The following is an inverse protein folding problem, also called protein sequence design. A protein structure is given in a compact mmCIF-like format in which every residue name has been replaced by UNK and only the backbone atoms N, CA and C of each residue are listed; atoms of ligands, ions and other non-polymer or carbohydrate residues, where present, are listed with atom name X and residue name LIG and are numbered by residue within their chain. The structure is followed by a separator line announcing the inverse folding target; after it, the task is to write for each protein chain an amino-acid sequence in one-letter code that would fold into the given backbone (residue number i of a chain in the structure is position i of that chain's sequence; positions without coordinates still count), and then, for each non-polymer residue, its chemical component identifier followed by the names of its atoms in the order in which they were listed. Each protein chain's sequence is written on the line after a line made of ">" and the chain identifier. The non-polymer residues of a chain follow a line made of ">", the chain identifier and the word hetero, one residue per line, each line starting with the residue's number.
data_IF_059777759214
#
_entry.id   IF_059777759214
#
_cell.length_a   1.000
_cell.length_b   1.000
_cell.length_c   1.000
_cell.angle_alpha   90.00
_cell.angle_beta   90.00
_cell.angle_gamma   90.00
#
_symmetry.space_group_name_H-M   'P 1'
#
loop_
_entity.id
_entity.type
_entity.pdbx_description
1 polymer ?
#
# COMPACT_ATOMS: atom_id res chain seq x y z
N UNK A 1 6.84 0.75 0.23
CA UNK A 1 8.20 1.31 -0.21
C UNK A 1 9.25 0.56 -0.24
N UNK A 2 10.04 0.74 -1.76
CA UNK A 2 11.36 0.14 -1.52
C UNK A 2 12.47 1.16 -0.74
N UNK A 3 12.84 0.88 -0.08
CA UNK A 3 14.45 2.15 0.46
C UNK A 3 15.62 1.61 -0.27
N UNK A 4 15.62 2.65 -1.90
CA UNK A 4 16.36 2.89 -2.54
C UNK A 4 17.55 3.93 -2.14
N UNK A 5 17.54 4.81 -1.45
CA UNK A 5 18.17 5.59 -0.94
C UNK A 5 18.31 5.76 0.57
N UNK A 6 18.89 6.48 1.43
CA UNK A 6 19.01 6.77 3.07
C UNK A 6 18.32 7.41 2.82
N UNK A 7 17.59 7.39 3.78
CA UNK A 7 16.00 8.47 4.21
C UNK A 7 16.05 9.10 6.18
N UNK A 8 15.54 10.05 6.22
CA UNK A 8 15.07 10.75 7.69
C UNK A 8 14.70 10.01 8.31
N UNK A 9 13.73 9.00 7.75
CA UNK A 9 12.15 8.56 8.56
C UNK A 9 12.70 6.84 9.47
N UNK A 10 14.26 6.54 9.39
CA UNK A 10 13.95 4.87 9.76
C UNK A 10 12.87 4.78 11.20
N UNK A 11 12.84 5.85 12.23
CA UNK A 11 11.92 5.69 13.36
C UNK A 11 10.87 5.76 12.72
N UNK A 12 10.00 6.04 11.57
CA UNK A 12 9.00 5.68 11.39
C UNK A 12 8.31 4.68 10.73
N UNK A 13 9.71 3.72 10.47
CA UNK A 13 9.22 2.46 9.69
C UNK A 13 8.95 1.06 10.82
N UNK A 14 7.69 0.08 10.37
CA UNK A 14 7.24 -0.48 11.35
C UNK A 14 8.17 -1.90 10.98
N UNK A 15 8.36 -2.08 9.86
CA UNK A 15 8.84 -3.23 9.46
C UNK A 15 9.88 -2.96 8.43
N UNK A 16 10.75 -3.95 7.67
CA UNK A 16 11.73 -3.81 6.76
C UNK A 16 11.80 -5.34 6.69
N UNK A 17 11.51 -5.89 5.03
CA UNK A 17 12.13 -7.15 4.43
C UNK A 17 12.56 -7.09 3.92
N UNK A 18 13.71 -8.16 3.54
CA UNK A 18 14.61 -8.18 2.41
C UNK A 18 14.17 -9.00 1.48
N UNK A 19 13.10 -10.02 1.82
CA UNK A 19 12.77 -10.94 1.41
C UNK A 19 11.37 -10.72 0.33
N UNK A 20 11.06 -11.27 -0.83
CA UNK A 20 9.47 -11.12 -1.05
C UNK A 20 9.50 -11.93 -1.98
N UNK A 21 7.97 -12.15 -2.19
CA UNK A 21 7.59 -13.17 -3.36
C UNK A 21 6.72 -12.64 -4.11
N UNK A 22 6.62 -13.14 -5.67
CA UNK A 22 5.45 -12.96 -6.76
C UNK A 22 5.13 -14.28 -7.13
N UNK A 23 3.84 -14.63 -7.05
CA UNK A 23 3.25 -15.62 -6.96
C UNK A 23 2.15 -15.69 -8.49
N UNK A 24 2.38 -16.58 -9.54
CA UNK A 24 1.94 -16.27 -10.84
C UNK A 24 1.29 -17.73 -10.88
N UNK A 25 0.79 -17.69 -12.23
CA UNK A 25 0.02 -19.06 -12.85
C UNK A 25 1.12 -19.88 -13.29
N UNK A 26 2.23 -19.29 -13.49
CA UNK A 26 3.45 -20.55 -13.66
C UNK A 26 4.09 -20.97 -12.24
N UNK A 27 4.15 -20.43 -11.39
CA UNK A 27 4.29 -20.76 -10.16
C UNK A 27 4.75 -19.22 -9.07
N UNK A 28 4.92 -19.84 -7.72
CA UNK A 28 5.48 -18.67 -7.00
C UNK A 28 7.24 -18.92 -7.05
N UNK A 29 7.96 -17.27 -6.92
CA UNK A 29 8.93 -17.09 -6.74
C UNK A 29 9.62 -16.27 -5.98
N UNK A 30 10.61 -16.81 -5.04
CA UNK A 30 10.59 -15.77 -4.27
C UNK A 30 11.78 -15.35 -4.42
N UNK A 31 12.43 -13.74 -3.93
CA UNK A 31 13.10 -13.00 -4.47
C UNK A 31 13.77 -12.44 -3.19
N UNK A 32 15.10 -11.83 -3.38
CA UNK A 32 15.95 -11.37 -2.38
C UNK A 32 16.02 -10.26 -2.84
N UNK A 33 16.37 -8.95 -1.91
CA UNK A 33 17.16 -8.18 -2.17
C UNK A 33 17.48 -7.25 -0.61
N UNK A 34 18.90 -7.33 -0.22
CA UNK A 34 19.41 -6.64 0.59
C UNK A 34 19.93 -5.49 0.98
N UNK A 35 20.01 -5.09 -0.63
CA UNK A 35 20.72 -3.53 -0.33
C UNK A 35 19.53 -2.53 -0.77
N UNK A 36 18.48 -3.21 -1.40
CA UNK A 36 16.94 -2.26 -1.04
C UNK A 36 16.00 -3.09 -0.43
N UNK A 37 15.45 -2.76 0.73
CA UNK A 37 14.53 -3.87 1.60
C UNK A 37 12.91 -3.28 1.27
N UNK A 38 12.24 -3.72 1.43
CA UNK A 38 11.38 -3.24 1.03
C UNK A 38 10.35 -2.84 2.55
N UNK A 39 10.11 -1.88 2.62
CA UNK A 39 9.52 -1.00 4.53
C UNK A 39 8.46 -0.62 4.21
N UNK A 40 7.41 -0.82 5.14
CA UNK A 40 6.31 0.12 5.97
C UNK A 40 6.78 0.86 6.81
N UNK A 41 6.07 1.99 6.60
CA UNK A 41 6.48 3.31 7.53
C UNK A 41 4.72 3.15 8.49
N UNK A 42 5.04 3.69 9.71
CA UNK A 42 3.50 4.19 10.53
C UNK A 42 3.18 6.08 9.57
N UNK A 43 1.95 5.92 9.11
CA UNK A 43 1.66 7.45 8.31
C UNK A 43 1.63 8.41 9.60
N UNK A 44 1.21 8.24 10.42
CA UNK A 44 0.80 8.92 11.91
C UNK A 44 2.48 9.89 12.23
N UNK A 45 3.19 8.40 12.67
CA UNK A 45 4.24 9.16 12.45
C UNK A 45 5.02 9.51 11.59
N UNK A 46 5.19 9.52 10.62
CA UNK A 46 5.50 9.81 9.48
C UNK A 46 4.91 11.42 9.64
N UNK A 47 3.64 11.95 9.12
CA UNK A 47 2.78 12.83 9.49
C UNK A 47 3.24 14.09 10.69
N UNK A 48 3.37 13.28 12.11
CA UNK A 48 3.75 13.96 13.17
C UNK A 48 5.12 14.91 12.76
N UNK A 49 5.93 13.73 12.62
CA UNK A 49 7.66 14.03 12.16
C UNK A 49 7.83 15.46 11.13
N UNK A 50 7.31 15.40 10.19
CA UNK A 50 7.01 16.27 8.91
C UNK A 50 6.94 17.28 9.31
N UNK A 51 4.92 17.17 10.29
CA UNK A 51 4.54 19.02 10.68
C UNK A 51 5.49 19.32 11.50
N UNK A 52 5.91 18.63 12.49
CA UNK A 52 7.05 19.31 13.71
C UNK A 52 8.04 19.87 12.53
N UNK A 53 9.02 19.49 11.49
CA UNK A 53 9.74 20.16 10.69
C UNK A 53 9.57 21.09 9.84
N UNK A 54 8.34 21.02 9.42
CA UNK A 54 7.16 22.03 9.04
C UNK A 54 7.22 23.20 9.41
N UNK A 55 6.58 23.22 10.89
CA UNK A 55 6.18 24.46 11.97
C UNK A 55 7.44 24.95 12.25
N UNK A 56 8.52 24.51 12.55
CA UNK A 56 9.89 25.47 12.82
C UNK A 56 10.50 25.67 11.73
N UNK A 57 10.07 25.63 10.61
CA UNK A 57 10.86 26.34 9.27
C UNK A 57 10.26 27.79 9.16
N UNK A 58 10.93 29.12 9.38
CA UNK A 58 10.38 30.03 9.16
C UNK A 58 9.83 30.56 8.31
N UNK A 59 10.59 29.75 6.52
CA UNK A 59 10.84 29.92 5.20
C UNK A 59 9.42 29.56 4.99
N UNK A 60 8.40 28.28 5.66
CA UNK A 60 7.41 27.76 5.32
C UNK A 60 5.80 28.02 5.22
N UNK A 61 5.24 28.61 4.74
CA UNK A 61 3.68 29.45 5.58
C UNK A 61 2.64 28.25 4.32
N UNK A 62 1.63 28.04 5.90
CA UNK A 62 0.49 27.48 5.25
C UNK A 62 -0.26 28.42 4.91
N UNK A 63 -1.32 27.80 3.51
CA UNK A 63 -2.58 28.71 3.60
C UNK A 63 -3.41 27.73 2.99
N UNK A 64 -5.09 28.19 3.52
CA UNK A 64 -6.20 27.61 3.43
C UNK A 64 -7.13 27.66 2.27
N UNK A 65 -6.26 28.97 1.32
CA UNK A 65 -6.99 28.58 0.31
C UNK A 65 -5.56 28.93 -0.83
N UNK A 66 -5.88 28.45 -1.72
CA UNK A 66 -4.93 29.24 -2.68
C UNK A 66 -4.89 30.24 -3.30
N UNK A 67 -6.28 31.18 -3.71
CA UNK A 67 -6.00 32.71 -3.70
C UNK A 67 -5.54 33.34 -2.54
N UNK A 68 -4.81 32.68 -1.24
CA UNK A 68 -4.06 33.67 -0.67
C UNK A 68 -2.90 33.56 -1.09
N UNK A 69 -2.44 33.34 -2.30
CA UNK A 69 -1.00 32.56 -2.46
C UNK A 69 -0.37 33.77 -3.65
N UNK A 70 0.22 34.37 -3.83
CA UNK A 70 0.80 35.41 -4.91
C UNK A 70 1.84 33.99 -5.66
N UNK A 71 1.85 33.92 -7.25
CA UNK A 71 2.17 32.73 -7.89
C UNK A 71 2.77 33.23 -8.69
N UNK A 72 2.88 34.82 -8.65
CA UNK A 72 4.02 35.78 -9.56
C UNK A 72 5.54 35.22 -8.94
N UNK A 73 6.46 34.91 -10.30
CA UNK A 73 7.47 34.15 -10.46
C UNK A 73 7.75 33.01 -9.21
N UNK A 74 7.02 32.04 -9.18
CA UNK A 74 6.97 30.97 -8.66
C UNK A 74 7.13 29.68 -9.19
N UNK A 75 7.71 28.89 -8.40
CA UNK A 75 7.21 27.26 -9.00
C UNK A 75 6.21 26.63 -8.32
N UNK A 76 5.21 26.18 -9.36
CA UNK A 76 3.71 25.63 -8.23
C UNK A 76 3.90 24.10 -8.60
N UNK A 77 4.06 23.28 -7.75
CA UNK A 77 3.92 21.67 -7.83
C UNK A 77 2.12 21.88 -7.12
N UNK A 78 1.19 20.83 -7.70
CA UNK A 78 -0.13 20.85 -8.23
C UNK A 78 0.14 19.16 -7.59
N UNK A 79 -0.62 19.13 -6.77
CA UNK A 79 -0.95 17.00 -6.20
C UNK A 79 -1.88 16.78 -6.19
N UNK A 80 -3.30 18.07 -6.52
CA UNK A 80 -4.50 17.85 -6.55
C UNK A 80 -4.81 17.04 -7.97
N UNK A 81 -5.59 16.11 -7.71
CA UNK A 81 -6.25 15.53 -9.04
C UNK A 81 -7.45 16.99 -9.50
N UNK A 82 -7.31 16.39 -10.81
CA UNK A 82 -7.58 17.03 -12.13
C UNK A 82 -9.74 16.72 -11.88
N UNK A 83 -10.30 17.36 -11.39
CA UNK A 83 -11.79 16.77 -11.33
C UNK A 83 -12.31 15.92 -12.34
N UNK A 84 -11.93 16.58 -14.02
CA UNK A 84 -11.85 15.93 -15.24
C UNK A 84 -11.48 14.54 -15.71
N UNK A 85 -10.94 13.70 -14.86
CA UNK A 85 -10.67 12.29 -15.02
C UNK A 85 -11.01 11.30 -15.62
N UNK A 86 -10.21 11.54 -16.90
CA UNK A 86 -10.52 10.63 -18.43
C UNK A 86 -11.40 9.20 -17.88
N UNK A 87 -12.43 8.66 -18.42
CA UNK A 87 -12.89 7.72 -17.67
C UNK A 87 -12.33 6.32 -18.41
N UNK A 88 -11.72 6.67 -19.62
CA UNK A 88 -10.90 6.01 -20.35
C UNK A 88 -9.47 5.44 -19.88
N UNK A 89 -8.73 5.47 -18.67
CA UNK A 89 -8.10 5.53 -18.26
C UNK A 89 -7.29 4.53 -17.34
N UNK A 90 -6.57 4.20 -17.84
CA UNK A 90 -6.24 2.81 -16.36
C UNK A 90 -6.38 3.25 -14.96
N UNK A 91 -7.21 2.60 -13.85
CA UNK A 91 -6.65 3.13 -12.63
C UNK A 91 -6.15 1.70 -11.76
N UNK A 92 -5.21 2.17 -10.93
CA UNK A 92 -4.92 1.72 -9.77
C UNK A 92 -6.02 1.72 -8.59
N UNK A 93 -6.90 0.84 -8.23
CA UNK A 93 -7.66 1.07 -7.04
C UNK A 93 -7.63 -0.20 -6.15
N UNK A 94 -7.91 -0.14 -4.81
CA UNK A 94 -7.37 -1.02 -3.80
C UNK A 94 -8.08 -0.56 -2.76
N UNK A 95 -8.07 -1.94 -1.86
CA UNK A 95 -8.67 -2.02 0.07
C UNK A 95 -7.81 -2.87 0.39
N UNK A 96 -7.20 -2.47 1.70
CA UNK A 96 -6.86 -3.17 2.37
C UNK A 96 -7.24 -3.72 3.70
N UNK A 97 -7.18 -4.89 4.29
CA UNK A 97 -7.48 -4.25 5.85
C UNK A 97 -6.15 -5.56 6.71
N UNK A 98 -6.10 -4.80 8.18
CA UNK A 98 -4.97 -5.58 8.91
C UNK A 98 -5.83 -6.80 9.55
N UNK A 99 -5.42 -7.74 9.46
CA UNK A 99 -5.92 -9.48 10.04
C UNK A 99 -5.08 -9.75 11.08
N UNK A 100 -5.13 -10.57 12.18
CA UNK A 100 -4.48 -10.95 13.21
C UNK A 100 -5.25 -12.14 13.75
N UNK A 101 -4.34 -13.05 13.58
CA UNK A 101 -4.85 -14.86 13.94
C UNK A 101 -4.59 -15.13 15.39
N UNK A 102 -5.65 -15.81 15.79
CA UNK A 102 -4.54 -16.75 17.38
C UNK A 102 -3.29 -17.72 17.42
N UNK A 103 -3.16 -17.78 16.27
CA UNK A 103 -1.86 -18.76 15.70
C UNK A 103 -0.69 -17.92 15.00
N UNK A 104 -0.03 -18.32 15.07
CA UNK A 104 1.35 -18.11 14.05
C UNK A 104 1.10 -18.41 12.92
N UNK A 105 1.13 -18.10 11.85
CA UNK A 105 0.28 -18.77 10.22
C UNK A 105 1.48 -18.11 9.35
N UNK A 106 1.82 -16.19 9.46
CA UNK A 106 2.50 -15.89 8.45
C UNK A 106 4.23 -16.44 8.38
N UNK A 107 5.05 -16.12 7.70
CA UNK A 107 6.36 -16.45 7.73
C UNK A 107 6.57 -14.60 7.46
N UNK A 108 6.81 -13.81 8.51
CA UNK A 108 7.33 -12.38 8.79
C UNK A 108 8.17 -12.25 8.29
N UNK A 109 9.02 -13.13 8.08
CA UNK A 109 10.39 -12.80 7.20
C UNK A 109 10.51 -12.59 5.42
N UNK A 110 9.35 -12.89 4.79
CA UNK A 110 9.15 -12.74 3.82
C UNK A 110 7.73 -12.02 3.48
N UNK A 111 6.90 -10.87 2.30
CA UNK A 111 6.13 -10.54 1.78
C UNK A 111 5.91 -11.28 0.44
N UNK A 112 4.23 -10.77 0.54
CA UNK A 112 3.71 -11.99 -1.41
C UNK A 112 3.86 -10.41 -1.44
N UNK A 113 4.32 -9.82 -2.67
CA UNK A 113 4.13 -8.55 -2.97
C UNK A 113 3.68 -8.45 -4.41
N UNK A 114 3.21 -9.82 -4.69
CA UNK A 114 2.18 -9.71 -5.88
C UNK A 114 1.18 -11.14 -5.47
N UNK A 115 0.51 -11.38 -5.62
CA UNK A 115 -0.10 -12.82 -5.80
C UNK A 115 -1.06 -12.49 -6.55
N UNK A 116 -0.93 -12.93 -8.11
CA UNK A 116 -1.76 -13.18 -9.32
C UNK A 116 -2.61 -14.42 -9.24
N UNK A 117 -2.61 -15.36 -8.06
CA UNK A 117 -3.23 -16.24 -8.56
C UNK A 117 -4.84 -16.08 -7.96
N UNK A 118 -5.12 -15.04 -8.58
CA UNK A 118 -6.63 -14.71 -8.19
C UNK A 118 -7.79 -14.70 -9.35
N UNK A 119 -8.55 -14.01 -9.86
CA UNK A 119 -9.59 -14.17 -10.49
C UNK A 119 -9.60 -12.74 -11.42
N UNK A 120 -8.69 -12.57 -12.35
CA UNK A 120 -8.21 -11.58 -13.02
C UNK A 120 -9.04 -10.81 -13.77
N UNK A 121 -10.84 -11.58 -13.90
CA UNK A 121 -12.02 -10.65 -14.92
C UNK A 121 -11.30 -9.88 -15.99
N UNK A 122 -10.38 -10.29 -16.49
CA UNK A 122 -9.98 -9.52 -18.09
C UNK A 122 -9.53 -8.21 -17.70
N UNK A 123 -8.87 -8.28 -16.81
CA UNK A 123 -8.36 -6.88 -16.40
C UNK A 123 -6.69 -7.35 -15.23
N UNK A 124 -5.89 -6.90 -14.73
CA UNK A 124 -4.96 -7.10 -13.80
C UNK A 124 -5.37 -6.71 -12.27
N UNK A 125 -5.40 -7.80 -11.56
CA UNK A 125 -5.74 -8.56 -10.38
C UNK A 125 -4.65 -8.96 -9.60
N UNK A 126 -4.26 -8.91 -8.21
CA UNK A 126 -3.30 -9.48 -7.61
C UNK A 126 -4.14 -8.92 -6.00
N UNK A 127 -3.24 -9.68 -4.79
CA UNK A 127 -3.49 -9.19 -3.93
C UNK A 127 -1.70 -8.49 -3.16
N UNK A 128 -1.81 -7.72 -1.72
CA UNK A 128 -0.27 -8.27 -1.11
C UNK A 128 -0.66 -8.85 -0.02
N UNK A 129 0.27 -9.68 0.51
CA UNK A 129 0.45 -9.93 2.10
C UNK A 129 1.19 -9.32 2.56
N UNK A 130 1.39 -8.49 3.54
CA UNK A 130 2.19 -8.06 4.26
C UNK A 130 2.49 -8.62 5.62
N UNK A 131 3.59 -9.45 6.04
CA UNK A 131 3.52 -10.06 7.59
C UNK A 131 3.89 -8.79 8.78
N UNK A 132 3.34 -8.41 9.43
CA UNK A 132 3.90 -7.77 10.62
C UNK A 132 4.70 -8.52 11.74
N UNK A 133 3.62 -9.29 11.74
CA UNK A 133 4.34 -10.46 13.00
C UNK A 133 4.06 -12.06 12.68
N UNK A 134 4.20 -12.68 12.64
CA UNK A 134 3.93 -14.34 12.54
C UNK A 134 2.31 -14.51 12.50
N UNK A 135 1.60 -13.88 13.19
CA UNK A 135 0.17 -13.54 13.37
C UNK A 135 -0.52 -12.71 13.49
N UNK A 136 0.20 -11.47 11.98
CA UNK A 136 -0.46 -10.14 12.28
C UNK A 136 -0.18 -9.59 10.47
N UNK A 137 -0.79 -9.11 9.67
CA UNK A 137 -0.53 -9.08 8.44
C UNK A 137 -1.84 -8.19 7.70
N UNK A 138 -1.23 -7.30 6.55
CA UNK A 138 -2.23 -7.05 6.24
C UNK A 138 -2.36 -7.34 5.01
N UNK A 139 -3.83 -7.12 4.30
CA UNK A 139 -3.99 -7.92 3.14
C UNK A 139 -4.77 -7.24 2.46
N UNK A 140 -4.36 -6.93 0.74
CA UNK A 140 -4.77 -5.61 -0.22
C UNK A 140 -5.25 -6.41 -1.68
N UNK A 141 -6.42 -6.47 -1.71
CA UNK A 141 -6.88 -6.61 -2.99
C UNK A 141 -6.49 -4.85 -4.07
N UNK A 142 -5.41 -5.52 -5.18
CA UNK A 142 -4.98 -4.21 -5.85
C UNK A 142 -5.89 -4.61 -7.27
N UNK A 143 -6.69 -3.60 -7.90
CA UNK A 143 -7.09 -3.82 -9.29
C UNK A 143 -6.20 -2.30 -10.28
N UNK A 144 -5.49 -2.84 -11.29
CA UNK A 144 -5.69 -2.19 -12.75
C UNK A 144 -6.34 -2.06 -13.51
N UNK A 145 -7.51 -1.77 -13.60
CA UNK A 145 -9.15 -1.30 -14.50
C UNK A 145 -9.44 -0.35 -14.80
N UNK A 146 -10.52 0.22 -15.61
CA UNK A 146 -11.41 0.75 -15.55
C UNK A 146 -12.54 0.88 -13.83
N UNK A 147 -12.72 1.92 -13.86
CA UNK A 147 -13.56 2.65 -12.19
C UNK A 147 -14.77 2.59 -12.93
N UNK A 148 -15.47 2.76 -14.24
CA UNK A 148 -16.50 2.67 -14.77
C UNK A 148 -17.24 0.76 -14.47
N UNK A 149 -16.26 0.06 -14.15
CA UNK A 149 -16.71 -1.63 -13.79
C UNK A 149 -16.99 -1.51 -12.34
N UNK A 150 -18.20 -1.45 -11.82
CA UNK A 150 -18.78 -1.60 -10.21
C UNK A 150 -19.16 -2.69 -9.77
N UNK A 151 -18.39 -3.97 -10.59
CA UNK A 151 -18.38 -5.50 -10.26
C UNK A 151 -17.00 -5.93 -9.87
N UNK A 152 -15.66 -4.62 -9.94
CA UNK A 152 -14.74 -5.16 -9.71
C UNK A 152 -14.43 -4.36 -8.10
N UNK A 153 -15.45 -3.81 -7.11
CA UNK A 153 -14.61 -2.49 -6.22
C UNK A 153 -16.20 -3.76 -4.57
N UNK A 154 -16.33 -4.99 -5.28
CA UNK A 154 -16.77 -5.75 -3.76
C UNK A 154 -15.47 -6.05 -3.03
N UNK A 155 -14.45 -5.06 -2.75
CA UNK A 155 -13.52 -5.59 -2.00
C UNK A 155 -13.05 -6.73 -0.72
N UNK A 156 -14.49 -6.29 0.19
CA UNK A 156 -14.21 -6.61 1.57
C UNK A 156 -14.52 -8.40 1.04
N UNK A 157 -15.69 -8.77 0.11
CA UNK A 157 -16.05 -10.18 -0.36
C UNK A 157 -14.95 -10.64 -0.75
N UNK A 158 -13.37 -9.78 -2.08
CA UNK A 158 -12.76 -10.55 -2.54
C UNK A 158 -11.37 -10.69 -1.19
N UNK A 159 -11.38 -9.90 -0.31
CA UNK A 159 -10.31 -10.29 0.68
C UNK A 159 -11.08 -11.05 1.35
N UNK A 160 -12.02 -11.90 1.92
CA UNK A 160 -12.60 -12.57 2.42
C UNK A 160 -12.02 -13.78 1.97
N UNK A 161 -12.72 -14.01 0.51
CA UNK A 161 -12.51 -15.02 -0.33
C UNK A 161 -10.88 -15.49 -0.11
N UNK A 162 -9.96 -14.21 -0.14
CA UNK A 162 -8.46 -14.80 -0.74
C UNK A 162 -7.94 -15.51 0.75
N UNK A 163 -8.43 -14.22 1.47
CA UNK A 163 -7.66 -15.34 3.16
C UNK A 163 -8.43 -16.32 3.59
N UNK A 164 -9.73 -16.90 3.27
CA UNK A 164 -9.94 -17.86 3.21
C UNK A 164 -9.46 -19.09 2.26
N UNK A 165 -9.54 -18.96 1.43
CA UNK A 165 -9.01 -20.20 -0.16
C UNK A 165 -7.70 -19.92 -0.41
N UNK A 166 -7.13 -18.92 -0.78
CA UNK A 166 -5.60 -18.79 -1.13
C UNK A 166 -4.47 -19.07 0.41
N UNK A 167 -5.08 -18.18 1.53
CA UNK A 167 -4.39 -18.79 2.71
C UNK A 167 -4.63 -19.20 3.55
N UNK A 168 -5.76 -20.10 4.16
CA UNK A 168 -6.44 -21.51 4.27
C UNK A 168 -6.59 -20.64 5.74
N UNK A 169 -6.96 -19.20 5.94
CA UNK A 169 -7.39 -18.77 7.00
C UNK A 169 -8.85 -18.66 7.38
N UNK A 170 -9.35 -19.79 8.50
CA UNK A 170 -10.72 -19.45 8.84
C UNK A 170 -10.98 -18.75 9.90
N UNK A 171 -10.18 -18.67 10.77
CA UNK A 171 -10.70 -17.81 11.98
C UNK A 171 -9.48 -16.46 12.28
N UNK A 172 -9.87 -15.17 12.00
CA UNK A 172 -9.55 -13.81 12.34
C UNK A 172 -10.43 -12.56 12.79
N UNK A 173 -9.40 -11.56 13.34
CA UNK A 173 -9.99 -10.71 13.32
C UNK A 173 -9.27 -9.47 12.75
N UNK A 174 -10.55 -8.45 12.07
CA UNK A 174 -9.83 -7.33 11.09
C UNK A 174 -9.75 -6.52 12.10
N UNK A 175 -8.42 -5.67 12.27
CA UNK A 175 -8.06 -4.30 13.58
C UNK A 175 -8.68 -3.00 12.75
N UNK A 176 -8.42 -3.27 11.46
CA UNK A 176 -9.37 -1.72 10.81
C UNK A 176 -9.88 -2.11 9.20
#
# INVERSE_FOLDING_TARGET
>A
FWKVFDHNFDDCVIKSWNNFSINTTSGFHELRSKKFPYQSIDSGLFYKKINKKLSLNNNIKFFKNINEVSTANSFIFNSVPNSNLDKSKLWQHFQGVEIETKKDIFDDEIINLMDFNCDQKKNVHFFYTLPFKKNKALIETTWLSRLDDSSLTDYEQQIENYVKTNLGIKNYKINF
#
